data_IF_594333543152
#
_entry.id   IF_594333543152
#
_cell.length_a   1.000
_cell.length_b   1.000
_cell.length_c   1.000
_cell.angle_alpha   90.00
_cell.angle_beta   90.00
_cell.angle_gamma   90.00
#
_symmetry.space_group_name_H-M   'P 1'
#
loop_
_entity.id
_entity.type
_entity.pdbx_description
1 polymer ?
#
# COMPACT_ATOMS: atom_id res chain seq x y z
N UNK A 1 -16.73 4.14 8.92
CA UNK A 1 -15.54 3.32 8.32
C UNK A 1 -15.75 3.25 7.02
N UNK A 2 -15.06 2.87 5.83
CA UNK A 2 -14.74 2.59 4.48
C UNK A 2 -15.78 3.53 3.57
N UNK A 3 -15.92 4.83 4.10
CA UNK A 3 -16.82 6.00 3.54
C UNK A 3 -15.80 6.34 2.32
N UNK A 4 -14.80 5.86 1.46
CA UNK A 4 -14.22 6.41 0.16
C UNK A 4 -14.18 5.22 -0.29
N UNK A 5 -14.31 3.81 -0.30
CA UNK A 5 -14.81 2.71 -0.92
C UNK A 5 -16.00 2.80 -1.62
N UNK A 6 -16.07 2.85 -2.90
CA UNK A 6 -17.12 3.35 -3.71
C UNK A 6 -17.69 1.83 -4.40
N UNK A 7 -18.86 2.13 -4.22
CA UNK A 7 -19.91 1.09 -4.77
C UNK A 7 -19.30 -0.40 -4.25
N UNK A 8 -18.98 -0.85 -3.18
CA UNK A 8 -18.71 -1.90 -2.88
C UNK A 8 -19.55 -2.91 -1.71
N UNK A 9 -20.03 -3.66 -2.03
CA UNK A 9 -20.96 -4.29 -0.72
C UNK A 9 -20.40 -5.34 0.21
N UNK A 10 -18.70 -5.42 -0.04
CA UNK A 10 -18.11 -5.77 1.28
C UNK A 10 -18.05 -4.81 2.19
N UNK A 11 -18.13 -3.99 2.02
CA UNK A 11 -17.77 -2.95 3.38
C UNK A 11 -18.65 -2.82 4.43
N UNK A 12 -19.95 -3.18 4.49
CA UNK A 12 -20.72 -3.39 5.15
C UNK A 12 -20.52 -4.87 5.97
N UNK A 13 -19.92 -5.76 5.68
CA UNK A 13 -19.51 -6.60 6.18
C UNK A 13 -18.85 -6.57 7.03
N UNK A 14 -17.45 -5.87 6.82
CA UNK A 14 -16.43 -5.78 7.25
C UNK A 14 -16.70 -4.66 8.10
N UNK A 15 -17.21 -3.41 8.33
CA UNK A 15 -17.21 -2.92 9.26
C UNK A 15 -18.51 -3.49 10.20
N UNK A 16 -19.40 -4.48 10.14
CA UNK A 16 -20.19 -5.31 11.51
C UNK A 16 -18.41 -6.29 12.05
N UNK A 17 -18.27 -6.82 11.02
CA UNK A 17 -17.02 -7.44 11.81
C UNK A 17 -16.11 -6.69 12.97
N UNK A 18 -15.65 -5.91 12.40
CA UNK A 18 -15.17 -4.80 12.92
C UNK A 18 -15.65 -4.18 13.88
N UNK A 19 -16.71 -3.90 14.08
CA UNK A 19 -17.60 -3.62 15.71
C UNK A 19 -18.19 -4.41 16.34
N UNK A 20 -18.68 -5.87 15.94
CA UNK A 20 -18.37 -6.97 16.68
C UNK A 20 -17.34 -7.27 17.28
N UNK A 21 -16.12 -7.31 17.13
CA UNK A 21 -14.63 -7.71 17.07
C UNK A 21 -14.63 -9.01 16.75
N UNK A 22 -15.08 -9.36 16.06
CA UNK A 22 -14.94 -10.65 15.26
C UNK A 22 -14.23 -10.64 13.74
N UNK A 23 -13.44 -9.42 13.47
CA UNK A 23 -12.90 -8.95 12.64
C UNK A 23 -11.80 -10.53 12.42
N UNK A 24 -11.96 -11.42 11.08
CA UNK A 24 -11.16 -12.62 11.24
C UNK A 24 -9.06 -12.18 10.38
N UNK A 25 -8.40 -13.17 11.18
CA UNK A 25 -7.36 -12.88 10.99
C UNK A 25 -6.20 -12.85 9.42
N UNK A 26 -7.50 -13.41 8.84
CA UNK A 26 -6.88 -13.67 7.31
C UNK A 26 -7.96 -13.57 6.54
N UNK A 27 -7.93 -12.36 5.23
CA UNK A 27 -9.25 -12.36 4.51
C UNK A 27 -8.48 -11.79 3.11
N UNK A 28 -9.72 -12.73 2.23
CA UNK A 28 -9.16 -12.90 0.85
C UNK A 28 -10.72 -11.70 0.05
N UNK A 29 -9.80 -10.51 -0.34
CA UNK A 29 -10.46 -9.92 -1.36
C UNK A 29 -10.61 -10.22 -2.91
N UNK A 30 -11.64 -10.89 -3.40
CA UNK A 30 -11.45 -11.21 -5.18
C UNK A 30 -12.39 -10.37 -5.39
N UNK A 31 -12.15 -9.95 -6.95
CA UNK A 31 -12.53 -9.46 -8.05
C UNK A 31 -12.03 -8.94 -9.46
N UNK A 32 -12.73 -8.09 -10.20
CA UNK A 32 -12.35 -7.97 -11.15
C UNK A 32 -11.20 -7.14 -11.06
N UNK A 33 -9.93 -6.88 -11.73
CA UNK A 33 -8.63 -6.25 -12.06
C UNK A 33 -9.46 -4.47 -11.66
N UNK A 34 -8.96 -3.69 -11.15
CA UNK A 34 -8.98 -2.31 -10.81
C UNK A 34 -10.56 -2.05 -9.98
N UNK A 35 -10.80 -3.04 -9.60
CA UNK A 35 -12.21 -3.12 -8.91
C UNK A 35 -12.33 -2.45 -7.09
N UNK A 36 -10.75 -1.68 -7.09
CA UNK A 36 -10.71 -1.27 -5.45
C UNK A 36 -10.07 -1.84 -4.16
N UNK A 37 -9.88 -3.37 -4.67
CA UNK A 37 -9.09 -4.46 -4.16
C UNK A 37 -8.57 -3.86 -2.96
N UNK A 38 -7.21 -3.32 -3.34
CA UNK A 38 -6.30 -2.24 -2.63
C UNK A 38 -6.38 -1.54 -1.53
N UNK A 39 -6.94 -0.54 -2.68
CA UNK A 39 -7.83 0.08 -1.48
C UNK A 39 -8.43 0.03 -0.40
N UNK A 40 -9.63 -0.79 -0.70
CA UNK A 40 -10.38 -1.51 0.67
C UNK A 40 -9.28 -2.50 1.45
N UNK A 41 -8.06 -2.94 0.81
CA UNK A 41 -7.01 -3.57 2.41
C UNK A 41 -6.26 -2.34 2.91
N UNK A 42 -6.10 -1.28 2.16
CA UNK A 42 -5.24 -0.10 2.84
C UNK A 42 -6.70 0.59 3.96
N UNK A 43 -7.62 0.73 3.47
CA UNK A 43 -8.68 0.83 3.93
C UNK A 43 -9.13 0.16 5.28
N UNK A 44 -8.75 -1.07 5.62
CA UNK A 44 -9.10 -1.92 6.55
C UNK A 44 -8.05 -2.33 7.27
N UNK A 45 -6.83 -1.45 6.86
CA UNK A 45 -5.96 -1.43 7.85
C UNK A 45 -5.62 -0.60 8.54
N UNK A 46 -5.97 1.16 7.90
CA UNK A 46 -6.40 2.39 8.76
C UNK A 46 -7.55 2.23 9.84
N UNK A 47 -8.64 1.28 9.26
CA UNK A 47 -9.53 1.07 10.10
C UNK A 47 -8.96 0.37 11.76
N UNK A 48 -8.27 -0.50 11.44
CA UNK A 48 -7.87 -1.40 12.39
C UNK A 48 -7.21 -0.88 13.08
N UNK A 49 -6.09 0.33 12.69
CA UNK A 49 -5.04 0.71 13.08
C UNK A 49 -5.63 2.14 13.94
N UNK A 50 -6.81 2.40 13.61
CA UNK A 50 -7.80 3.77 14.20
C UNK A 50 -7.97 3.73 15.70
N UNK A 51 -7.08 4.57 16.49
CA UNK A 51 -7.43 5.33 17.81
C UNK A 51 -8.70 5.65 18.64
N UNK A 52 -9.34 5.85 17.51
CA UNK A 52 -11.24 6.28 17.29
C UNK A 52 -12.11 5.21 16.74
N UNK A 53 -13.64 6.03 16.49
CA UNK A 53 -14.35 5.15 15.90
C UNK A 53 -14.30 4.36 14.14
N UNK A 54 -12.73 5.00 13.50
CA UNK A 54 -12.62 4.39 12.29
C UNK A 54 -13.03 5.76 10.95
N UNK A 55 -13.63 6.58 10.87
CA UNK A 55 -14.51 7.99 10.34
C UNK A 55 -13.37 7.84 9.47
N UNK A 56 -13.97 7.94 8.36
CA UNK A 56 -12.96 8.08 7.08
C UNK A 56 -11.75 9.97 7.19
N UNK A 57 -12.50 11.00 7.92
CA UNK A 57 -11.86 11.94 7.95
C UNK A 57 -11.05 12.12 9.68
N UNK A 58 -11.12 11.26 10.48
CA UNK A 58 -10.38 10.79 11.51
C UNK A 58 -8.86 11.36 11.45
N UNK A 59 -8.17 11.98 12.39
CA UNK A 59 -6.77 12.66 12.39
C UNK A 59 -6.08 12.08 13.62
N UNK A 60 -6.44 11.10 13.78
CA UNK A 60 -5.48 10.44 15.06
C UNK A 60 -4.00 10.04 14.24
N UNK A 61 -3.04 9.92 15.50
CA UNK A 61 -1.69 9.44 14.70
C UNK A 61 -1.72 8.06 14.19
N UNK A 62 -2.39 7.10 14.08
CA UNK A 62 -2.24 6.30 13.50
C UNK A 62 -2.98 6.16 11.66
N UNK A 63 -3.95 7.20 11.79
CA UNK A 63 -4.75 7.47 10.38
C UNK A 63 -3.63 8.44 9.55
N UNK A 64 -3.19 9.59 10.27
CA UNK A 64 -2.37 9.89 10.00
C UNK A 64 -1.38 9.45 8.80
N UNK A 65 -0.68 8.52 9.36
CA UNK A 65 0.28 7.46 9.26
C UNK A 65 -0.07 6.55 8.16
N UNK A 66 -1.08 6.04 7.70
CA UNK A 66 -1.88 5.36 6.84
C UNK A 66 -2.18 6.18 5.84
N UNK A 67 -2.69 7.53 6.19
CA UNK A 67 -2.72 8.65 5.09
C UNK A 67 -1.97 8.96 4.27
N UNK A 68 -0.59 8.64 5.04
CA UNK A 68 0.74 9.16 4.19
C UNK A 68 1.72 7.81 3.63
N UNK A 69 0.74 6.60 3.91
CA UNK A 69 1.64 5.54 3.65
C UNK A 69 2.90 5.33 4.33
N UNK A 70 3.21 5.53 5.75
CA UNK A 70 4.59 5.57 6.52
C UNK A 70 4.08 4.65 7.45
N UNK A 71 2.91 3.65 7.73
CA UNK A 71 2.93 3.24 8.85
C UNK A 71 3.54 2.02 8.83
N UNK A 72 4.69 1.60 10.38
CA UNK A 72 5.41 0.78 10.46
C UNK A 72 4.78 -0.83 10.34
N UNK A 73 3.34 -1.11 10.69
CA UNK A 73 2.88 -2.11 10.48
C UNK A 73 1.93 -2.62 9.28
N UNK A 74 2.54 -2.06 8.31
CA UNK A 74 1.85 -2.51 6.76
C UNK A 74 3.17 -2.48 5.93
N UNK A 75 3.11 -4.20 5.63
CA UNK A 75 3.66 -4.44 4.72
C UNK A 75 3.37 -4.70 3.48
N UNK A 76 3.42 -5.03 2.56
CA UNK A 76 2.91 -4.59 0.95
C UNK A 76 3.66 -5.56 0.15
N UNK A 77 3.38 -7.21 -0.05
CA UNK A 77 4.00 -7.45 -1.65
C UNK A 77 3.05 -7.86 -2.31
N UNK A 78 3.68 -8.83 -3.36
CA UNK A 78 2.89 -9.30 -5.08
C UNK A 78 2.75 -8.25 -5.89
N UNK A 79 2.78 -8.98 -7.33
CA UNK A 79 2.82 -8.84 -8.09
C UNK A 79 1.67 -7.71 -8.54
N UNK A 80 1.42 -6.00 -8.99
CA UNK A 80 0.88 -5.10 -9.56
C UNK A 80 1.16 -4.32 -10.40
N UNK A 81 0.48 -3.40 -11.01
CA UNK A 81 0.61 -2.19 -12.06
C UNK A 81 0.20 -1.06 -11.42
N UNK A 82 1.55 -0.24 -11.03
CA UNK A 82 1.31 1.04 -10.12
C UNK A 82 1.61 2.21 -11.48
N UNK A 83 2.59 2.33 -12.14
CA UNK A 83 2.75 3.14 -13.39
C UNK A 83 1.50 4.00 -13.85
N UNK A 84 1.03 3.13 -14.53
CA UNK A 84 -0.51 3.77 -14.88
C UNK A 84 -1.47 4.52 -13.15
N UNK A 85 -1.47 4.10 -12.53
CA UNK A 85 -1.90 4.81 -11.56
C UNK A 85 -1.00 6.35 -11.07
N UNK A 86 0.00 6.40 -10.91
CA UNK A 86 1.02 6.84 -10.28
C UNK A 86 0.66 8.34 -11.84
N UNK A 87 0.97 7.85 -13.15
CA UNK A 87 0.76 8.64 -14.29
C UNK A 87 -0.73 9.86 -14.34
N UNK A 88 -1.68 9.33 -13.82
CA UNK A 88 -3.08 9.31 -13.80
C UNK A 88 -3.12 10.42 -12.54
N UNK A 89 -2.13 10.42 -11.60
CA UNK A 89 -1.89 10.84 -10.67
C UNK A 89 -1.64 11.91 -10.42
N UNK A 90 -0.21 11.96 -11.17
CA UNK A 90 0.35 13.01 -11.88
C UNK A 90 0.14 14.44 -12.88
N UNK A 91 -0.63 14.06 -13.74
CA UNK A 91 -1.68 14.64 -14.24
C UNK A 91 -2.74 15.65 -13.64
N UNK A 92 -3.56 14.85 -12.51
CA UNK A 92 -4.48 15.47 -11.96
C UNK A 92 -3.75 16.38 -10.83
N UNK A 93 -2.65 16.15 -10.29
CA UNK A 93 -1.89 16.79 -9.62
C UNK A 93 -1.44 18.63 -10.34
N UNK A 94 -0.94 18.48 -11.94
CA UNK A 94 -0.47 19.48 -12.46
C UNK A 94 -1.68 20.09 -12.92
N UNK A 95 -2.93 19.59 -13.21
CA UNK A 95 -3.75 20.09 -13.82
C UNK A 95 -4.75 21.16 -12.27
N UNK A 96 -4.48 20.54 -11.27
CA UNK A 96 -5.01 21.19 -10.44
C UNK A 96 -4.42 22.31 -9.58
N UNK A 97 -2.37 21.97 -9.99
CA UNK A 97 -1.96 23.59 -9.78
C UNK A 97 -2.14 24.98 -10.34
N UNK A 98 -2.05 24.03 -12.03
CA UNK A 98 -2.51 25.47 -12.62
C UNK A 98 -3.82 26.12 -12.69
N UNK A 99 -4.93 25.55 -12.48
CA UNK A 99 -6.10 25.92 -12.06
C UNK A 99 -6.26 26.49 -10.63
N UNK A 100 -5.21 26.32 -9.67
CA UNK A 100 -5.37 26.85 -8.76
C UNK A 100 -6.77 26.20 -7.95
N UNK A 101 -6.64 25.24 -7.96
CA UNK A 101 -8.44 25.03 -7.33
C UNK A 101 -7.99 24.72 -5.71
N UNK A 102 -9.21 24.45 -5.38
CA UNK A 102 -9.30 24.08 -3.76
C UNK A 102 -9.29 22.42 -3.48
N UNK A 103 -8.68 21.59 -4.72
CA UNK A 103 -8.37 20.24 -4.47
C UNK A 103 -7.11 20.03 -4.91
N UNK A 104 -6.27 20.99 -5.12
CA UNK A 104 -4.47 21.11 -5.23
C UNK A 104 -4.41 19.77 -3.80
N UNK A 105 -4.39 19.89 -2.36
CA UNK A 105 -4.07 19.34 -1.14
C UNK A 105 -4.12 18.60 -1.55
N UNK A 106 -5.56 18.04 -2.10
CA UNK A 106 -6.29 16.37 -2.09
C UNK A 106 -5.54 15.67 -3.26
N UNK A 107 -5.39 16.21 -4.86
CA UNK A 107 -4.52 15.70 -5.17
C UNK A 107 -2.84 15.74 -5.21
N UNK A 108 -2.50 16.13 -4.13
CA UNK A 108 -1.12 15.76 -3.87
C UNK A 108 -0.79 14.56 -3.30
N UNK A 109 -1.77 14.62 -1.88
CA UNK A 109 -2.43 13.07 -1.42
C UNK A 109 -2.43 12.23 -2.51
N UNK A 110 -3.50 12.19 -3.18
CA UNK A 110 -3.49 11.44 -4.20
C UNK A 110 -1.66 10.74 -5.51
N UNK A 111 -1.61 12.26 -5.41
CA UNK A 111 0.35 11.35 -5.87
C UNK A 111 1.15 10.69 -4.94
N UNK A 112 0.87 11.33 -3.60
CA UNK A 112 1.73 10.81 -3.02
C UNK A 112 1.62 9.57 -2.77
N UNK A 113 0.27 9.28 -2.44
CA UNK A 113 -0.70 7.12 -1.89
C UNK A 113 -0.16 7.03 -3.27
N UNK A 114 -0.09 7.37 -4.39
CA UNK A 114 -0.09 6.44 -6.01
C UNK A 114 1.47 6.16 -5.93
N UNK A 115 2.74 6.77 -5.47
CA UNK A 115 4.18 6.78 -5.62
C UNK A 115 4.14 5.66 -4.42
N UNK A 116 3.58 6.08 -2.76
CA UNK A 116 4.08 5.26 -2.08
C UNK A 116 3.61 3.56 -2.01
N UNK A 117 2.28 3.29 -2.53
CA UNK A 117 2.24 2.42 -2.67
C UNK A 117 2.59 1.21 -3.73
N UNK A 118 4.16 2.04 -4.82
CA UNK A 118 4.83 1.21 -5.37
C UNK A 118 6.60 0.94 -4.86
N UNK A 119 6.83 1.98 -4.12
CA UNK A 119 8.00 1.66 -2.98
C UNK A 119 7.73 1.13 -1.79
N UNK A 120 6.57 0.98 -1.10
CA UNK A 120 6.24 0.29 -0.25
C UNK A 120 6.75 -1.28 -0.37
N UNK A 121 6.62 -1.77 -1.60
CA UNK A 121 6.93 -2.87 -1.95
C UNK A 121 8.20 -3.14 -1.65
N UNK A 122 9.29 -2.36 -1.89
CA UNK A 122 10.38 -2.53 -1.31
C UNK A 122 11.10 -2.55 0.10
N UNK A 123 9.87 -2.26 0.97
CA UNK A 123 10.41 -2.80 2.16
C UNK A 123 11.48 -3.41 2.83
N UNK A 124 12.64 -2.99 3.63
CA UNK A 124 13.31 -3.87 4.08
C UNK A 124 13.28 -4.84 4.38
N UNK A 125 12.34 -4.68 5.49
CA UNK A 125 11.59 -6.45 6.28
C UNK A 125 11.48 -7.38 5.15
N UNK A 126 11.30 -6.60 4.11
CA UNK A 126 10.30 -7.68 2.92
C UNK A 126 12.10 -8.55 2.03
N UNK A 127 12.57 -7.93 1.36
CA UNK A 127 14.11 -7.82 0.88
C UNK A 127 15.26 -8.19 1.90
N UNK A 128 14.79 -8.14 3.40
CA UNK A 128 15.94 -8.81 4.17
C UNK A 128 16.51 -9.86 3.54
N UNK A 129 17.94 -10.20 3.40
CA UNK A 129 18.36 -11.17 2.68
C UNK A 129 18.71 -11.19 1.08
N UNK A 130 18.02 -10.60 0.30
CA UNK A 130 18.27 -10.28 -1.03
C UNK A 130 19.05 -8.66 -1.25
N UNK A 131 20.06 -9.43 -2.42
CA UNK A 131 21.29 -8.36 -2.90
C UNK A 131 20.58 -7.58 -3.91
N UNK A 132 19.52 -7.65 -4.39
CA UNK A 132 18.51 -6.85 -5.46
C UNK A 132 18.75 -5.49 -4.39
N UNK A 133 18.00 -5.64 -3.35
CA UNK A 133 17.80 -3.86 -2.44
C UNK A 133 18.67 -2.93 -3.01
N UNK A 134 20.04 -3.39 -2.99
CA UNK A 134 20.84 -2.39 -3.10
C UNK A 134 20.71 -1.78 -4.34
N UNK A 135 20.68 -2.56 -5.60
CA UNK A 135 19.90 -1.79 -6.94
C UNK A 135 19.15 -0.85 -7.42
N UNK A 136 18.10 -1.09 -6.09
CA UNK A 136 16.86 -0.28 -5.85
C UNK A 136 17.29 0.85 -5.50
N UNK A 137 17.76 0.78 -4.37
CA UNK A 137 18.07 1.91 -3.28
C UNK A 137 18.23 3.46 -3.80
N UNK A 138 19.16 3.44 -5.29
CA UNK A 138 19.10 4.67 -5.43
C UNK A 138 18.19 5.20 -6.12
N UNK A 139 17.22 4.29 -7.04
CA UNK A 139 15.97 4.77 -7.12
C UNK A 139 15.08 5.41 -6.14
N UNK A 140 15.45 4.48 -5.15
CA UNK A 140 14.10 4.33 -4.16
C UNK A 140 14.17 5.60 -3.31
N UNK A 141 15.89 6.70 -2.98
CA UNK A 141 16.49 7.39 -2.45
C UNK A 141 15.84 8.43 -3.57
N UNK A 142 16.51 8.50 -4.84
CA UNK A 142 15.91 9.83 -5.34
C UNK A 142 13.92 9.92 -5.55
N UNK A 143 13.30 8.93 -5.08
CA UNK A 143 11.99 9.05 -5.56
C UNK A 143 11.76 9.90 -4.28
N UNK A 144 11.88 9.10 -2.96
CA UNK A 144 11.66 10.05 -1.29
C UNK A 144 12.02 11.16 -1.38
N UNK A 145 13.39 12.05 -1.80
CA UNK A 145 14.08 13.15 -2.15
C UNK A 145 12.70 14.07 -2.93
N UNK A 146 12.66 13.53 -3.50
CA UNK A 146 11.10 14.08 -4.94
C UNK A 146 10.42 14.37 -4.16
N UNK A 147 9.41 13.21 -3.26
CA UNK A 147 7.98 13.56 -2.65
C UNK A 147 8.57 14.56 -1.28
N UNK A 148 10.01 14.38 -0.90
CA UNK A 148 9.61 15.61 0.18
C UNK A 148 9.64 16.90 0.02
N UNK A 149 10.10 17.46 -1.19
CA UNK A 149 9.58 18.70 -2.03
C UNK A 149 8.24 19.14 -2.36
N UNK A 150 7.34 18.07 -2.96
CA UNK A 150 6.24 18.54 -2.81
C UNK A 150 5.05 17.67 -2.01
N UNK A 151 5.89 17.20 -0.55
CA UNK A 151 4.85 16.99 0.31
C UNK A 151 3.55 17.73 1.10
N UNK A 152 2.04 17.56 1.78
CA UNK A 152 1.08 18.25 1.63
C UNK A 152 1.51 19.17 2.86
N UNK A 153 1.04 20.29 2.48
CA UNK A 153 1.71 21.40 3.90
C UNK A 153 3.20 22.28 3.63
N UNK A 154 4.31 22.06 2.39
CA UNK A 154 5.07 22.67 1.89
C UNK A 154 4.27 23.31 0.75
N UNK A 155 5.04 24.35 0.73
CA UNK A 155 4.56 25.31 -0.61
C UNK A 155 5.53 24.55 -1.78
N UNK A 156 4.85 24.21 -2.69
CA UNK A 156 4.93 23.52 -4.05
C UNK A 156 5.85 24.25 -4.69
N UNK A 157 7.11 23.86 -5.36
CA UNK A 157 8.02 24.76 -6.77
C UNK A 157 7.09 25.56 -7.37
N UNK A 158 7.69 26.39 -8.75
CA UNK A 158 7.04 26.29 -9.67
C UNK A 158 6.67 25.45 -10.95
N UNK A 159 5.65 25.95 -11.97
CA UNK A 159 5.39 25.21 -12.63
C UNK A 159 6.34 24.05 -13.04
N UNK A 160 7.25 24.56 -13.81
CA UNK A 160 8.32 24.19 -14.54
C UNK A 160 8.98 22.94 -13.89
N UNK A 161 9.32 23.88 -12.26
CA UNK A 161 10.47 23.17 -11.63
C UNK A 161 9.25 21.55 -10.77
N UNK A 162 8.60 22.12 -10.74
CA UNK A 162 7.05 20.53 -10.58
C UNK A 162 7.13 19.76 -11.11
N UNK A 163 6.88 20.09 -12.62
CA UNK A 163 6.96 19.02 -13.83
C UNK A 163 8.51 18.64 -14.03
N UNK A 164 9.56 19.24 -13.76
CA UNK A 164 10.59 18.13 -13.52
C UNK A 164 11.04 17.09 -12.45
N UNK A 165 10.73 17.34 -11.17
CA UNK A 165 10.10 16.52 -10.17
C UNK A 165 9.63 15.44 -10.38
N UNK A 166 8.05 15.40 -11.10
CA UNK A 166 6.94 14.42 -11.66
C UNK A 166 7.90 13.73 -12.99
N UNK A 167 8.59 14.51 -13.56
CA UNK A 167 9.02 13.63 -14.58
C UNK A 167 9.76 12.58 -13.87
N UNK A 168 10.75 13.02 -13.18
CA UNK A 168 12.26 12.21 -12.40
C UNK A 168 11.34 11.17 -11.69
N UNK A 169 10.34 11.37 -11.08
CA UNK A 169 9.68 10.44 -9.64
C UNK A 169 8.78 9.12 -10.74
N UNK A 170 8.32 9.47 -12.11
CA UNK A 170 7.79 8.65 -12.62
C UNK A 170 8.60 8.02 -13.61
N UNK A 171 9.71 8.21 -14.44
CA UNK A 171 10.59 7.83 -14.86
C UNK A 171 11.43 6.30 -13.76
N UNK A 172 11.68 6.87 -12.48
CA UNK A 172 12.44 6.29 -11.91
C UNK A 172 11.76 5.04 -11.25
N UNK A 173 10.27 5.33 -10.91
CA UNK A 173 9.12 4.55 -10.35
C UNK A 173 8.75 3.46 -11.65
N UNK A 174 9.01 3.99 -12.63
CA UNK A 174 8.84 3.17 -14.35
C UNK A 174 10.02 2.28 -14.29
N UNK A 175 11.00 2.15 -13.83
CA UNK A 175 12.40 1.38 -14.06
C UNK A 175 12.24 0.86 -12.96
N UNK A 176 11.79 1.00 -11.54
CA UNK A 176 11.61 0.34 -10.27
C UNK A 176 10.62 -1.15 -10.55
N UNK A 177 9.78 -0.52 -10.99
CA UNK A 177 8.56 -0.88 -11.69
C UNK A 177 8.98 -2.47 -12.54
N UNK A 178 9.58 -1.95 -13.60
CA UNK A 178 9.88 -2.91 -14.56
C UNK A 178 10.85 -4.03 -14.23
N UNK A 179 11.79 -3.31 -13.36
CA UNK A 179 12.76 -4.08 -12.57
C UNK A 179 12.50 -5.65 -11.60
N UNK A 180 10.98 -5.10 -11.35
CA UNK A 180 10.18 -5.91 -10.22
C UNK A 180 9.32 -6.84 -10.87
N UNK A 181 9.38 -6.93 -11.84
CA UNK A 181 8.77 -7.92 -12.60
C UNK A 181 8.67 -9.60 -11.95
N UNK A 182 8.67 -9.67 -10.81
CA UNK A 182 8.38 -10.68 -10.19
C UNK A 182 6.73 -11.31 -11.06
N UNK A 183 7.08 -12.17 -11.82
CA UNK A 183 5.14 -12.65 -12.02
C UNK A 183 5.26 -13.99 -11.03
N UNK A 184 5.66 -14.03 -10.10
CA UNK A 184 5.38 -14.81 -9.05
C UNK A 184 6.21 -14.31 -7.66
N UNK A 185 5.34 -13.59 -6.79
CA UNK A 185 5.71 -13.65 -5.00
C UNK A 185 7.29 -14.57 -4.57
N UNK A 186 8.34 -14.23 -4.43
CA UNK A 186 9.07 -14.48 -3.63
C UNK A 186 8.47 -15.41 -2.69
N UNK A 187 8.83 -16.89 -2.23
CA UNK A 187 9.30 -17.54 -1.12
C UNK A 187 9.97 -16.98 0.03
N UNK A 188 10.91 -16.27 -0.31
CA UNK A 188 11.65 -15.76 0.97
C UNK A 188 11.39 -13.97 1.40
N UNK A 189 9.90 -13.53 0.49
CA UNK A 189 9.29 -12.74 1.35
C UNK A 189 8.25 -12.99 2.25
N UNK A 190 7.95 -13.66 1.79
CA UNK A 190 6.77 -14.68 2.95
C UNK A 190 7.82 -14.89 4.18
N UNK A 191 8.75 -15.56 4.12
CA UNK A 191 9.50 -15.59 5.40
C UNK A 191 10.03 -15.03 6.07
N UNK A 192 10.18 -13.22 5.47
CA UNK A 192 10.66 -12.97 6.26
C UNK A 192 9.70 -11.72 6.70
N UNK A 193 8.41 -11.78 5.88
CA UNK A 193 7.66 -11.31 7.24
C UNK A 193 6.97 -12.31 7.83
N UNK A 194 6.89 -13.34 7.66
CA UNK A 194 6.62 -14.36 9.07
C UNK A 194 7.46 -14.26 10.48
N UNK A 195 9.02 -13.73 9.72
CA UNK A 195 9.90 -13.32 11.23
C UNK A 195 9.27 -12.28 11.79
N UNK A 196 8.93 -11.13 11.01
CA UNK A 196 8.65 -9.98 11.21
C UNK A 196 6.74 -9.67 12.31
N UNK A 197 5.73 -10.76 11.60
CA UNK A 197 4.54 -10.77 12.17
C UNK A 197 4.94 -11.53 13.49
N UNK A 198 5.62 -12.20 14.15
CA UNK A 198 6.30 -12.31 15.05
C UNK A 198 7.09 -11.38 16.49
N UNK A 199 7.47 -10.32 15.77
CA UNK A 199 7.96 -9.54 16.38
C UNK A 199 6.85 -8.58 17.28
N UNK A 200 6.69 -8.04 18.58
CA UNK A 200 5.72 -7.06 19.17
C UNK A 200 5.65 -6.18 18.15
N UNK A 201 4.42 -5.81 18.03
CA UNK A 201 3.92 -4.24 17.15
C UNK A 201 4.24 -3.51 18.38
N UNK A 202 4.42 -1.89 18.26
CA UNK A 202 4.51 -1.34 18.91
C UNK A 202 3.26 -0.42 19.06
N UNK A 203 2.17 -0.10 18.54
CA UNK A 203 0.84 -0.03 18.57
C UNK A 203 -0.34 -0.68 17.14
N UNK A 204 -1.52 -1.23 17.79
CA UNK A 204 -2.34 -2.02 16.56
C UNK A 204 -1.87 -2.71 16.13
N UNK A 205 -2.61 -3.39 15.50
CA UNK A 205 -2.39 -4.90 14.29
C UNK A 205 -1.22 -4.63 13.27
N UNK A 206 -0.51 -5.55 13.18
CA UNK A 206 0.06 -5.52 12.19
C UNK A 206 -0.91 -5.90 10.54
N UNK A 207 -0.73 -5.86 9.51
CA UNK A 207 -1.10 -6.06 8.17
C UNK A 207 -0.34 -6.29 7.07
N UNK A 208 -0.53 -7.56 6.26
CA UNK A 208 0.25 -7.81 5.69
C UNK A 208 -0.90 -7.86 4.14
N UNK A 209 -0.48 -6.96 3.33
CA UNK A 209 -1.18 -7.25 2.07
C UNK A 209 -0.30 -8.01 0.76
N UNK A 210 -0.77 -8.83 0.37
CA UNK A 210 -0.53 -9.70 -0.39
C UNK A 210 -1.44 -9.17 -2.10
N UNK A 211 -0.53 -8.74 -2.80
CA UNK A 211 -1.32 -8.64 -4.16
C UNK A 211 -1.71 -9.52 -5.44
N UNK A 212 -2.77 -9.65 -5.55
CA UNK A 212 -2.95 -11.14 -6.26
C UNK A 212 -1.78 -12.44 -5.90
N UNK A 213 -2.81 -13.19 -5.01
CA UNK A 213 -1.77 -14.12 -4.65
C UNK A 213 -2.31 -15.38 -5.64
N UNK A 214 -2.99 -15.46 -6.46
CA UNK A 214 -3.38 -16.39 -7.27
C UNK A 214 -1.92 -16.44 -8.35
N UNK A 215 -1.30 -15.16 -8.10
CA UNK A 215 0.25 -15.69 -8.61
C UNK A 215 1.54 -16.25 -8.02
N UNK A 216 1.31 -16.82 -6.55
CA UNK A 216 1.46 -17.06 -6.11
C UNK A 216 2.72 -18.27 -6.57
N UNK A 217 3.78 -18.50 -6.36
CA UNK A 217 4.25 -19.73 -6.93
C UNK A 217 4.25 -20.46 -5.44
N UNK A 218 4.10 -22.00 -5.65
CA UNK A 218 3.55 -23.21 -4.66
C UNK A 218 4.71 -23.21 -3.44
N UNK A 219 5.38 -22.77 -3.69
CA UNK A 219 6.85 -22.81 -2.45
C UNK A 219 6.20 -21.85 -1.75
N UNK A 220 5.72 -20.61 -2.04
CA UNK A 220 5.50 -19.26 -1.45
C UNK A 220 3.73 -19.54 -1.03
N UNK A 221 3.36 -20.28 -1.47
CA UNK A 221 1.73 -20.79 -1.19
C UNK A 221 2.17 -21.29 0.03
N UNK A 222 2.92 -22.55 -0.11
CA UNK A 222 3.06 -23.45 1.06
C UNK A 222 3.64 -22.58 2.49
N UNK A 223 4.76 -21.70 2.31
CA UNK A 223 5.47 -21.02 3.44
C UNK A 223 4.19 -20.17 3.76
N UNK A 224 3.25 -19.73 3.34
CA UNK A 224 2.09 -18.93 3.74
C UNK A 224 1.45 -19.90 4.68
N UNK A 225 0.62 -21.15 4.10
CA UNK A 225 0.18 -21.74 4.72
C UNK A 225 0.73 -22.21 5.54
N UNK A 226 1.72 -22.26 6.24
CA UNK A 226 2.54 -22.41 7.69
C UNK A 226 1.43 -21.42 8.87
N UNK A 227 1.88 -20.44 8.22
CA UNK A 227 1.92 -18.77 9.18
C UNK A 227 0.41 -18.37 9.38
N UNK A 228 -1.01 -19.28 8.18
CA UNK A 228 -2.40 -18.76 8.31
C UNK A 228 -2.78 -19.93 9.27
N UNK A 229 -2.26 -21.18 9.65
CA UNK A 229 -2.27 -21.86 10.54
C UNK A 229 -2.82 -21.86 11.88
N UNK A 230 -1.27 -21.25 12.13
CA UNK A 230 -1.10 -20.43 13.57
C UNK A 230 -0.30 -18.75 13.28
N UNK A 231 -1.71 -18.25 12.70
CA UNK A 231 -1.22 -16.95 13.12
C UNK A 231 -1.02 -15.86 14.18
N UNK A 232 0.15 -15.17 14.35
CA UNK A 232 0.21 -14.07 15.55
C UNK A 232 -1.16 -13.38 16.22
N UNK A 233 -1.48 -13.17 17.27
CA UNK A 233 -2.42 -12.50 17.96
C UNK A 233 -2.53 -11.41 16.79
N UNK A 234 -1.77 -10.63 17.14
CA UNK A 234 -2.30 -9.28 16.35
C UNK A 234 -1.57 -9.37 15.25
N UNK A 235 -1.73 -10.33 14.17
CA UNK A 235 -1.36 -10.20 13.10
C UNK A 235 -2.79 -10.27 11.68
N UNK A 236 -3.03 -9.26 10.81
CA UNK A 236 -4.13 -9.47 10.11
C UNK A 236 -3.13 -9.49 8.80
N UNK A 237 -3.80 -10.66 7.99
CA UNK A 237 -3.14 -11.23 6.19
C UNK A 237 -4.34 -10.53 5.36
N UNK A 238 -3.84 -9.69 4.23
CA UNK A 238 -5.13 -9.06 3.58
C UNK A 238 -5.00 -9.79 2.12
N UNK A 239 -5.35 -10.26 1.69
CA UNK A 239 -5.02 -11.64 0.50
C UNK A 239 -6.18 -10.82 -0.78
N UNK A 240 -5.34 -10.54 -1.95
CA UNK A 240 -6.45 -9.95 -2.98
C UNK A 240 -6.46 -10.88 -4.06
N UNK A 241 -7.38 -11.29 -5.33
CA UNK A 241 -7.41 -12.20 -6.15
C UNK A 241 -8.10 -11.57 -7.14
N UNK A 242 -7.81 -11.98 -8.26
CA UNK A 242 -9.10 -11.90 -9.25
C UNK A 242 -9.64 -12.96 -10.10
N UNK A 243 -9.20 -14.44 -9.34
CA UNK A 243 -9.69 -15.38 -9.63
C UNK A 243 -9.99 -16.43 -7.96
N UNK A 244 -11.32 -16.47 -7.94
CA UNK A 244 -11.74 -16.92 -6.64
C UNK A 244 -11.67 -18.49 -6.17
N UNK A 245 -10.77 -19.20 -7.08
CA UNK A 245 -10.61 -20.86 -7.55
C UNK A 245 -9.76 -20.81 -7.45
N UNK A 246 -8.44 -20.18 -7.90
CA UNK A 246 -7.39 -20.58 -8.48
C UNK A 246 -6.30 -20.74 -7.09
#
# INVERSE_FOLDING_TARGET
MFENILNQSATKLLQEDIEKKRFPNSILFSGPSSSGKLSCALETERVLSCANSGEWNCTCSNCRQHKAMVSQNLLICGAGNRTLEIAAAKKTLISQNIQNTKHLEASRYLYLRAVRKLISKFNSVLWDGDDKLQKFSPLLQNIEEGLEKIQPGRILPDDEELKKILDSIEKDCTKLENSFLYSSLPVLQIRNFSSWAHLSSSNGRKVLVIENADLMADSARNALLKILEEPPEDVVFILTTTKRGA
#
